data_IF_886504083006
#
_entry.id   IF_886504083006
#
_cell.length_a   1.000
_cell.length_b   1.000
_cell.length_c   1.000
_cell.angle_alpha   90.00
_cell.angle_beta   90.00
_cell.angle_gamma   90.00
#
_symmetry.space_group_name_H-M   'P 1'
#
loop_
_entity.id
_entity.type
_entity.pdbx_description
1 polymer ?
#
# COMPACT_ATOMS: atom_id res chain seq x y z
N UNK A 1 -4.20 -14.76 -3.29
CA UNK A 1 -4.66 -13.47 -3.67
C UNK A 1 -4.16 -13.48 -5.29
N UNK A 2 -5.37 -12.89 -5.64
CA UNK A 2 -4.95 -12.64 -7.11
C UNK A 2 -4.95 -11.02 -6.86
N UNK A 3 -4.08 -10.37 -7.90
CA UNK A 3 -3.72 -8.84 -7.93
C UNK A 3 -5.24 -8.56 -8.78
N UNK A 4 -6.14 -9.04 -9.17
CA UNK A 4 -7.55 -8.66 -10.00
C UNK A 4 -8.06 -8.05 -8.48
N UNK A 5 -8.09 -8.74 -7.48
CA UNK A 5 -8.90 -8.24 -5.99
C UNK A 5 -8.54 -6.77 -5.85
N UNK A 6 -7.35 -6.33 -5.94
CA UNK A 6 -7.14 -5.46 -5.96
C UNK A 6 -7.57 -4.17 -6.70
N UNK A 7 -8.36 -4.78 -7.99
CA UNK A 7 -8.94 -3.75 -8.72
C UNK A 7 -10.31 -3.46 -8.58
N UNK A 8 -10.86 -3.94 -7.32
CA UNK A 8 -11.60 -3.00 -6.98
C UNK A 8 -11.86 -1.99 -6.22
N UNK A 9 -10.36 -1.42 -5.85
CA UNK A 9 -10.29 -0.47 -5.24
C UNK A 9 -9.73 0.95 -5.79
N UNK A 10 -9.25 0.67 -7.13
CA UNK A 10 -9.00 1.91 -8.33
C UNK A 10 -10.33 2.51 -8.42
N UNK A 11 -10.08 3.47 -8.42
CA UNK A 11 -11.21 4.61 -8.75
C UNK A 11 -11.96 5.07 -7.42
N UNK A 12 -11.72 4.34 -6.34
CA UNK A 12 -12.47 4.48 -4.94
C UNK A 12 -11.82 5.95 -4.45
N UNK A 13 -11.84 6.42 -4.09
CA UNK A 13 -11.87 7.79 -2.51
C UNK A 13 -10.94 7.24 -1.44
N UNK A 14 -9.91 7.83 -1.53
CA UNK A 14 -9.23 7.76 -0.06
C UNK A 14 -10.04 8.27 1.08
N UNK A 15 -9.90 7.55 2.68
CA UNK A 15 -10.39 8.80 3.39
C UNK A 15 -8.81 8.39 4.33
N UNK A 16 -8.63 9.56 4.26
CA UNK A 16 -7.35 10.80 4.73
C UNK A 16 -7.71 10.52 6.30
N UNK A 17 -8.64 10.53 7.29
CA UNK A 17 -8.70 10.19 8.40
C UNK A 17 -8.35 9.23 8.73
N UNK A 18 -8.41 7.93 8.32
CA UNK A 18 -8.16 6.50 8.20
C UNK A 18 -6.88 6.30 8.16
N UNK A 19 -6.32 6.88 6.90
CA UNK A 19 -5.08 6.65 6.69
C UNK A 19 -4.14 7.30 7.83
N UNK A 20 -4.79 8.87 8.07
CA UNK A 20 -3.65 9.38 9.83
C UNK A 20 -4.12 8.21 11.11
N UNK A 21 -4.80 7.19 11.09
CA UNK A 21 -4.78 5.96 12.36
C UNK A 21 -3.81 5.04 12.31
N UNK A 22 -2.66 5.73 12.80
CA UNK A 22 -1.40 4.65 12.76
C UNK A 22 -1.91 3.41 13.63
N UNK A 23 -2.48 3.51 14.81
CA UNK A 23 -2.95 2.45 15.75
C UNK A 23 -3.78 1.63 14.80
N UNK A 24 -4.66 2.17 14.28
CA UNK A 24 -5.68 1.28 13.48
C UNK A 24 -4.99 0.45 11.63
N UNK A 25 -3.94 1.16 11.18
CA UNK A 25 -2.89 0.46 10.45
C UNK A 25 -2.01 -0.62 10.59
N UNK A 26 -1.52 -0.49 12.11
CA UNK A 26 -0.60 -1.39 12.84
C UNK A 26 -1.16 -2.60 12.97
N UNK A 27 -2.61 -2.85 13.12
CA UNK A 27 -3.65 -4.06 13.77
C UNK A 27 -3.49 -5.30 11.59
N UNK A 28 -2.75 -4.01 10.48
CA UNK A 28 -2.65 -4.77 9.05
C UNK A 28 -1.48 -4.93 9.02
N UNK A 29 -0.13 -4.80 9.95
CA UNK A 29 0.56 -5.00 10.35
C UNK A 29 1.30 -3.80 8.84
N UNK A 30 0.70 -3.00 8.74
CA UNK A 30 1.07 -1.84 7.50
C UNK A 30 1.59 -0.43 8.67
N UNK A 31 2.12 0.45 8.11
CA UNK A 31 2.63 1.89 8.51
C UNK A 31 2.32 2.95 7.56
N UNK A 32 1.78 3.98 7.44
CA UNK A 32 2.03 5.08 6.68
C UNK A 32 3.68 5.60 6.92
N UNK A 33 4.62 5.61 5.72
CA UNK A 33 5.85 6.44 5.37
C UNK A 33 5.97 7.72 5.08
N UNK A 34 5.02 8.12 4.09
CA UNK A 34 4.31 8.85 3.42
C UNK A 34 2.79 9.25 2.84
N UNK A 35 2.72 10.51 3.55
CA UNK A 35 1.25 10.74 3.10
C UNK A 35 1.37 12.44 3.37
N UNK A 36 1.22 12.98 1.91
CA UNK A 36 0.86 14.52 1.47
C UNK A 36 -0.32 14.70 1.84
N UNK A 37 -0.21 16.03 2.78
CA UNK A 37 -1.18 16.40 3.64
C UNK A 37 -1.09 18.30 3.56
N UNK A 38 -2.32 18.75 2.72
CA UNK A 38 -3.11 18.35 1.82
C UNK A 38 -3.06 17.32 0.63
N UNK A 39 -3.07 16.44 0.56
CA UNK A 39 -2.76 15.89 -0.86
C UNK A 39 -3.13 16.84 -2.05
N UNK A 40 -2.25 16.93 -3.47
CA UNK A 40 -2.49 18.03 -4.60
C UNK A 40 -3.61 16.32 -5.40
N UNK A 41 -3.79 17.39 -6.64
CA UNK A 41 -4.52 16.47 -7.43
C UNK A 41 -3.56 15.34 -8.67
N UNK A 42 -2.54 14.96 -8.02
CA UNK A 42 -1.66 14.12 -8.42
C UNK A 42 -0.48 13.47 -7.42
N UNK A 43 -1.00 12.77 -6.28
CA UNK A 43 -0.06 12.44 -5.29
C UNK A 43 0.11 11.01 -5.36
N UNK A 44 1.30 10.67 -4.46
CA UNK A 44 1.75 9.04 -4.50
C UNK A 44 1.68 8.79 -2.54
N UNK A 45 1.00 8.12 -2.30
CA UNK A 45 0.84 7.87 -0.74
C UNK A 45 2.21 6.55 -0.54
N UNK A 46 2.92 6.34 0.54
CA UNK A 46 3.57 5.38 0.80
C UNK A 46 3.20 4.24 2.16
N UNK A 47 3.06 3.57 1.63
CA UNK A 47 3.00 2.62 2.65
C UNK A 47 3.98 1.48 3.08
N UNK A 48 4.00 1.12 4.07
CA UNK A 48 5.66 -0.22 4.48
C UNK A 48 4.74 -1.53 4.93
N UNK A 49 5.42 -2.69 5.02
CA UNK A 49 5.01 -3.56 5.47
C UNK A 49 6.38 -4.53 5.71
N UNK A 50 6.29 -5.44 6.62
CA UNK A 50 7.18 -6.16 6.65
C UNK A 50 6.99 -7.82 6.24
N UNK A 51 7.45 -8.46 5.02
CA UNK A 51 7.05 -9.61 4.85
C UNK A 51 8.22 -10.52 4.51
N UNK A 52 8.52 -11.57 5.23
CA UNK A 52 9.48 -12.68 5.75
C UNK A 52 10.89 -11.64 6.35
N UNK A 53 12.02 -11.59 5.51
CA UNK A 53 13.20 -11.02 5.82
C UNK A 53 13.41 -9.52 4.79
N UNK A 54 12.24 -9.06 4.21
CA UNK A 54 12.09 -8.09 3.10
C UNK A 54 11.07 -6.72 4.00
N UNK A 55 11.43 -5.43 3.94
CA UNK A 55 10.40 -4.68 3.86
C UNK A 55 9.57 -4.23 2.25
N UNK A 56 8.39 -4.04 2.03
CA UNK A 56 7.28 -4.09 1.11
C UNK A 56 7.00 -2.80 1.36
N UNK A 57 7.20 -2.05 0.12
CA UNK A 57 6.35 -0.59 0.08
C UNK A 57 4.82 -1.18 -0.80
N UNK A 58 4.18 -0.39 -0.20
CA UNK A 58 2.87 -0.57 -0.94
C UNK A 58 2.72 1.38 -1.55
N UNK A 59 2.97 1.27 -3.01
CA UNK A 59 2.75 2.98 -3.53
C UNK A 59 1.34 3.12 -3.74
N UNK A 60 0.65 3.76 -3.37
CA UNK A 60 -0.70 4.74 -4.17
C UNK A 60 -0.46 5.87 -4.94
N UNK A 61 -1.00 5.73 -5.99
CA UNK A 61 -1.04 6.83 -7.10
C UNK A 61 -2.30 7.44 -6.75
N UNK A 62 -2.76 8.07 -6.23
CA UNK A 62 -3.96 9.19 -6.57
C UNK A 62 -3.67 10.36 -7.47
N UNK A 63 -5.12 10.40 -8.27
CA UNK A 63 -5.32 11.81 -9.24
C UNK A 63 -6.70 11.88 -8.39
N UNK A 64 -7.28 13.14 -7.87
CA UNK A 64 -8.44 13.87 -7.04
C UNK A 64 -8.84 12.79 -6.60
N UNK A 65 -8.01 12.81 -5.55
CA UNK A 65 -8.07 12.12 -4.30
C UNK A 65 -8.83 10.63 -4.55
N UNK A 66 -8.52 10.02 -5.61
CA UNK A 66 -9.15 8.50 -6.21
C UNK A 66 -7.85 8.21 -6.60
N UNK A 67 -7.70 6.39 -5.96
CA UNK A 67 -6.63 5.32 -6.57
C UNK A 67 -6.60 5.26 -7.30
N UNK A 68 -5.64 5.94 -8.57
CA UNK A 68 -5.12 4.99 -10.07
C UNK A 68 -4.32 3.75 -9.74
N UNK A 69 -3.56 3.92 -9.61
CA UNK A 69 -1.99 3.00 -9.20
C UNK A 69 -2.35 2.49 -7.50
N UNK A 70 -2.03 1.23 -7.35
CA UNK A 70 -1.21 0.54 -6.18
C UNK A 70 -0.14 -0.55 -7.05
N UNK A 71 1.07 -0.10 -6.57
CA UNK A 71 2.46 -0.72 -6.77
C UNK A 71 3.16 -1.19 -5.71
N UNK A 72 3.55 -2.08 -5.53
CA UNK A 72 4.51 -3.12 -4.75
C UNK A 72 5.95 -3.42 -4.40
N UNK A 73 6.65 -2.76 -4.22
CA UNK A 73 8.34 -3.18 -4.04
C UNK A 73 8.71 -3.76 -2.62
N UNK A 74 9.96 -4.34 -2.81
CA UNK A 74 10.87 -4.28 -1.87
C UNK A 74 11.76 -3.14 -2.13
N UNK A 75 11.54 -3.00 -0.40
CA UNK A 75 12.98 -1.65 -0.10
C UNK A 75 13.75 -2.19 0.14
N UNK A 76 15.42 -1.50 0.20
CA UNK A 76 16.48 -1.77 0.32
C UNK A 76 16.87 -1.50 1.29
N UNK A 77 17.21 -2.40 2.27
CA UNK A 77 17.60 -2.13 3.89
C UNK A 77 18.93 -1.75 4.03
N UNK A 78 19.48 -1.23 2.84
CA UNK A 78 20.84 -0.63 2.59
C UNK A 78 19.90 1.23 2.86
N UNK A 79 19.48 1.02 2.05
CA UNK A 79 19.10 2.50 1.41
C UNK A 79 17.75 2.47 0.91
N UNK A 80 16.62 3.07 2.45
CA UNK A 80 15.41 3.20 2.47
C UNK A 80 14.26 3.66 0.80
N UNK A 81 15.79 4.60 0.07
CA UNK A 81 14.91 5.36 -1.02
C UNK A 81 15.00 4.27 -2.24
N UNK A 82 16.08 3.53 -2.02
CA UNK A 82 15.82 2.31 -3.01
C UNK A 82 14.75 1.35 -3.32
N UNK A 83 13.71 1.51 -4.15
CA UNK A 83 13.21 0.47 -4.30
C UNK A 83 13.17 -0.82 -5.67
N UNK A 84 13.17 -1.83 -5.20
CA UNK A 84 13.61 -2.75 -6.47
C UNK A 84 12.08 -3.17 -6.87
N UNK A 85 11.00 -3.62 -7.87
CA UNK A 85 10.53 -4.15 -8.46
C UNK A 85 10.00 -5.83 -8.03
N UNK A 86 9.24 -6.41 -7.04
CA UNK A 86 8.97 -8.08 -7.09
C UNK A 86 8.79 -8.82 -8.16
N UNK A 87 9.53 -9.91 -8.14
CA UNK A 87 9.89 -11.14 -9.03
C UNK A 87 8.35 -11.29 -8.92
N UNK A 88 7.94 -12.13 -9.94
CA UNK A 88 6.90 -12.41 -10.01
C UNK A 88 5.98 -13.51 -9.01
N UNK A 89 6.88 -14.25 -8.74
CA UNK A 89 6.53 -14.88 -7.58
C UNK A 89 6.56 -14.71 -6.72
N UNK A 90 7.41 -13.84 -6.27
CA UNK A 90 7.42 -12.85 -4.74
C UNK A 90 6.14 -12.10 -4.84
N UNK A 91 5.66 -11.68 -5.42
CA UNK A 91 4.59 -11.19 -5.86
C UNK A 91 3.29 -11.97 -5.28
N UNK A 92 3.43 -13.19 -6.01
CA UNK A 92 2.24 -14.20 -5.78
C UNK A 92 2.15 -14.57 -4.52
N UNK A 93 3.64 -15.01 -3.99
CA UNK A 93 3.70 -14.87 -2.71
C UNK A 93 3.03 -14.37 -1.69
N UNK A 94 3.87 -13.09 -1.46
CA UNK A 94 3.12 -12.09 -1.28
C UNK A 94 1.83 -12.04 -0.79
N UNK A 95 1.27 -11.22 -2.13
CA UNK A 95 -0.04 -11.25 -2.30
C UNK A 95 -1.10 -12.77 -1.75
N UNK A 96 -0.84 -13.90 -1.36
CA UNK A 96 -1.17 -14.99 -0.92
C UNK A 96 -1.46 -14.67 0.44
N UNK A 97 0.23 -14.57 0.97
CA UNK A 97 0.10 -14.51 2.38
C UNK A 97 -0.52 -13.43 3.37
N UNK A 98 -0.61 -12.49 2.37
CA UNK A 98 -0.97 -11.13 3.28
C UNK A 98 -2.52 -10.69 2.62
N UNK A 99 -3.18 -11.61 2.04
CA UNK A 99 -4.30 -11.56 1.50
C UNK A 99 -5.37 -10.51 1.99
N UNK A 100 -5.60 -11.26 3.72
CA UNK A 100 -6.58 -10.84 4.37
C UNK A 100 -6.11 -9.64 5.28
N UNK A 101 -4.72 -8.98 5.31
CA UNK A 101 -4.20 -8.07 5.71
C UNK A 101 -4.26 -6.74 4.80
N UNK A 102 -4.11 -6.89 3.85
CA UNK A 102 -4.35 -6.26 2.42
C UNK A 102 -5.66 -5.73 2.14
N UNK A 103 -6.58 -6.97 1.93
CA UNK A 103 -8.02 -6.46 2.04
C UNK A 103 -8.47 -5.63 3.03
N UNK A 104 -8.10 -6.02 4.04
CA UNK A 104 -9.25 -5.12 5.51
C UNK A 104 -8.30 -3.41 5.43
N UNK A 105 -7.08 -3.73 5.25
CA UNK A 105 -6.26 -2.17 5.06
C UNK A 105 -7.01 -1.42 4.01
N UNK A 106 -7.07 -2.17 2.82
CA UNK A 106 -7.96 -1.07 1.41
C UNK A 106 -8.91 -1.38 1.83
N UNK A 107 -10.06 -1.80 2.24
CA UNK A 107 -11.46 -1.80 3.07
C UNK A 107 -11.61 -0.32 3.92
N UNK A 108 -10.70 -0.60 4.87
CA UNK A 108 -10.38 0.32 5.84
C UNK A 108 -9.90 1.93 5.12
N UNK A 109 -9.41 2.14 3.91
CA UNK A 109 -8.22 3.10 3.59
C UNK A 109 -9.29 3.99 3.00
N UNK A 110 -10.39 3.13 2.17
CA UNK A 110 -11.16 3.81 0.93
C UNK A 110 -12.41 3.76 1.13
N UNK A 111 -13.02 4.50 0.78
CA UNK A 111 -14.69 4.81 0.36
C UNK A 111 -15.13 4.53 -0.84
#
# INVERSE_FOLDING_TARGET
MNAEILKKYINKSINLQNIKNSKELEKFNIWCEYLPDPPEDFDEIEFRTNFKDKTISIDIVIQSGKIQRIMFASVDPKDPTLVKSLTQSELQEFLKERESDLINFFNYITQ
#
